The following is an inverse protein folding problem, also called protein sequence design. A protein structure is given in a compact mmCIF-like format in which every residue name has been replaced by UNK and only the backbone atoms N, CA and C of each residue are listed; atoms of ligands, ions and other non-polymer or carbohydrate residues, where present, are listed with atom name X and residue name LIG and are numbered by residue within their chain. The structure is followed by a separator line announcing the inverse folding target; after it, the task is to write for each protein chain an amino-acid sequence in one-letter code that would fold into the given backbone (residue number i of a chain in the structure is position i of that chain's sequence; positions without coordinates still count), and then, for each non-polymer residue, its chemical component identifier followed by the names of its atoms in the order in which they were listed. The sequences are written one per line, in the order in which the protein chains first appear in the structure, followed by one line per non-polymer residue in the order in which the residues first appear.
data_IF_275792570003
#
_entry.id   IF_275792570003
#
_cell.length_a   1.000
_cell.length_b   1.000
_cell.length_c   1.000
_cell.angle_alpha   90.00
_cell.angle_beta   90.00
_cell.angle_gamma   90.00
#
_symmetry.space_group_name_H-M   'P 1'
#
loop_
_entity.id
_entity.type
_entity.pdbx_description
1 polymer ?
#
# COMPACT_ATOMS: atom_id res chain seq x y z
N UNK A 1 -24.83 18.42 -19.54
CA UNK A 1 -24.40 18.56 -18.02
C UNK A 1 -25.46 17.73 -17.04
N UNK A 2 -24.11 16.59 -16.82
CA UNK A 2 -24.80 15.09 -15.91
C UNK A 2 -23.79 13.99 -15.77
N UNK A 3 -22.38 14.81 -15.36
CA UNK A 3 -21.66 14.05 -15.10
C UNK A 3 -21.05 14.17 -13.62
N UNK A 4 -21.58 14.76 -12.56
CA UNK A 4 -20.94 14.16 -11.34
C UNK A 4 -21.70 13.19 -10.42
N UNK A 5 -23.21 13.28 -10.74
CA UNK A 5 -23.94 12.01 -10.56
C UNK A 5 -23.49 10.46 -10.47
N UNK A 6 -23.04 10.76 -11.78
CA UNK A 6 -22.59 8.88 -12.45
C UNK A 6 -21.40 8.70 -11.38
N UNK A 7 -20.38 9.57 -11.22
CA UNK A 7 -19.33 9.25 -10.26
C UNK A 7 -19.75 8.87 -8.74
N UNK A 8 -20.44 9.81 -8.10
CA UNK A 8 -20.77 9.08 -6.83
C UNK A 8 -21.69 8.17 -6.28
N UNK A 9 -22.39 7.88 -7.43
CA UNK A 9 -23.44 6.61 -7.42
C UNK A 9 -22.41 5.52 -7.19
N UNK A 10 -21.16 5.63 -8.57
CA UNK A 10 -20.24 4.50 -8.53
C UNK A 10 -19.18 3.96 -7.36
N UNK A 11 -18.86 5.23 -6.60
CA UNK A 11 -18.10 5.17 -5.12
C UNK A 11 -18.69 4.68 -4.37
N UNK A 12 -20.62 5.02 -4.64
CA UNK A 12 -21.18 4.57 -3.13
C UNK A 12 -21.55 2.74 -3.71
N UNK A 13 -21.58 2.44 -4.49
CA UNK A 13 -21.36 1.14 -5.12
C UNK A 13 -20.75 0.09 -4.41
N UNK A 14 -19.36 0.83 -5.08
CA UNK A 14 -18.29 -0.24 -4.41
C UNK A 14 -17.89 -0.04 -3.32
N UNK A 15 -18.46 0.73 -2.50
CA UNK A 15 -17.79 0.94 -0.90
C UNK A 15 -19.07 -0.03 -0.42
N UNK A 16 -20.21 -0.33 -1.12
CA UNK A 16 -21.49 -1.23 -0.33
C UNK A 16 -20.59 -2.48 -0.84
N UNK A 17 -19.92 -2.88 -1.92
CA UNK A 17 -19.20 -4.40 -2.45
C UNK A 17 -18.20 -4.39 -1.35
N UNK A 18 -17.19 -3.90 -1.71
CA UNK A 18 -16.01 -3.11 -0.28
C UNK A 18 -15.82 -3.93 0.91
N UNK A 19 -17.48 -3.40 1.69
CA UNK A 19 -17.81 -3.79 2.93
C UNK A 19 -18.76 -4.85 3.06
N UNK A 20 -19.22 -5.64 2.31
CA UNK A 20 -19.31 -7.16 2.15
C UNK A 20 -18.74 -8.24 1.91
N UNK A 21 -17.51 -7.79 1.61
CA UNK A 21 -16.61 -9.13 1.56
C UNK A 21 -16.03 -9.52 2.84
N UNK A 22 -15.99 -10.46 3.30
CA UNK A 22 -15.23 -10.47 4.62
C UNK A 22 -13.70 -10.52 4.18
N UNK A 23 -13.34 -11.24 3.54
CA UNK A 23 -11.54 -11.18 3.36
C UNK A 23 -11.28 -9.84 3.45
N UNK A 24 -11.92 -9.12 2.61
CA UNK A 24 -11.22 -7.24 2.35
C UNK A 24 -11.66 -6.84 3.69
N UNK A 25 -12.35 -6.92 4.46
CA UNK A 25 -12.98 -6.34 5.28
C UNK A 25 -11.87 -6.89 7.01
N UNK A 26 -11.33 -8.00 6.95
CA UNK A 26 -10.58 -8.36 7.84
C UNK A 26 -8.80 -8.29 7.45
N UNK A 27 -8.72 -8.61 6.11
CA UNK A 27 -7.01 -8.36 5.75
C UNK A 27 -7.31 -6.22 5.99
N UNK A 28 -8.30 -5.31 5.41
CA UNK A 28 -8.02 -4.04 6.09
C UNK A 28 -8.24 -3.83 7.24
N UNK A 29 -8.50 -4.59 8.40
CA UNK A 29 -8.66 -4.68 9.95
C UNK A 29 -7.48 -4.73 10.08
N UNK A 30 -6.64 -5.76 9.52
CA UNK A 30 -5.68 -6.10 9.99
C UNK A 30 -4.46 -5.29 9.41
N UNK A 31 -4.39 -4.80 8.62
CA UNK A 31 -3.60 -3.45 7.92
C UNK A 31 -3.72 -2.39 8.88
N UNK A 32 -4.85 -1.98 9.18
CA UNK A 32 -4.65 -0.76 10.47
C UNK A 32 -3.91 -1.02 11.63
N UNK A 33 -4.62 -3.04 12.32
CA UNK A 33 -4.13 -2.95 13.23
C UNK A 33 -2.43 -3.32 13.46
N UNK A 34 -2.07 -3.81 12.33
CA UNK A 34 -0.56 -3.99 12.20
C UNK A 34 0.84 -2.70 12.79
N UNK A 35 0.66 -1.45 12.68
CA UNK A 35 1.35 -0.56 12.58
C UNK A 35 1.35 -0.21 14.33
N UNK A 36 0.15 -0.54 15.03
CA UNK A 36 -0.12 0.33 16.39
C UNK A 36 0.25 -1.52 16.91
N UNK A 37 0.24 -2.37 16.71
CA UNK A 37 1.01 -4.01 17.58
C UNK A 37 2.46 -3.75 17.37
N UNK A 38 3.04 -3.50 16.10
CA UNK A 38 4.38 -3.21 16.06
C UNK A 38 4.91 -2.34 17.08
N UNK A 39 4.42 -1.02 16.92
CA UNK A 39 5.10 -0.12 18.03
C UNK A 39 4.64 -0.54 19.58
N UNK A 40 3.50 -1.44 19.92
CA UNK A 40 3.58 -1.94 21.22
C UNK A 40 5.09 -2.87 21.43
N UNK A 41 4.69 -3.98 20.36
CA UNK A 41 5.82 -4.91 20.63
C UNK A 41 7.25 -4.27 20.95
N UNK A 42 7.60 -3.09 19.93
CA UNK A 42 9.01 -2.94 19.94
C UNK A 42 9.16 -2.16 21.33
N UNK A 43 7.94 -1.39 21.82
CA UNK A 43 8.16 -1.13 23.38
C UNK A 43 8.28 -1.62 24.33
N UNK A 44 7.74 -3.41 24.07
CA UNK A 44 7.55 -4.13 25.34
C UNK A 44 9.08 -4.66 25.47
N UNK A 45 9.31 -5.09 24.06
CA UNK A 45 10.58 -5.71 23.61
C UNK A 45 12.23 -4.94 24.01
N UNK A 46 12.18 -3.63 23.78
CA UNK A 46 12.86 -3.09 24.18
C UNK A 46 13.96 -3.29 22.60
N UNK A 47 13.64 -4.18 21.07
CA UNK A 47 14.10 -4.27 20.16
C UNK A 47 14.49 -3.13 19.43
N UNK A 48 14.50 -1.78 19.85
CA UNK A 48 14.66 -0.95 19.24
C UNK A 48 16.26 -0.96 19.07
N UNK A 49 16.60 -0.06 17.99
CA UNK A 49 18.99 -0.02 18.29
C UNK A 49 19.01 1.72 18.24
N UNK A 50 20.19 2.07 18.69
CA UNK A 50 20.61 2.92 19.02
C UNK A 50 20.36 4.24 18.46
N UNK A 51 20.89 4.11 16.73
CA UNK A 51 20.51 4.80 15.65
C UNK A 51 19.19 5.20 15.20
N UNK A 52 18.17 4.02 15.63
CA UNK A 52 16.57 4.13 15.05
C UNK A 52 15.91 5.36 15.36
N UNK A 53 14.91 5.59 14.98
CA UNK A 53 13.98 6.98 15.74
C UNK A 53 12.68 6.20 15.99
N UNK A 54 12.23 6.91 17.53
CA UNK A 54 11.13 6.91 17.14
C UNK A 54 9.96 6.55 16.33
N UNK A 55 10.00 7.24 15.32
CA UNK A 55 9.33 7.16 14.60
C UNK A 55 9.69 5.65 13.52
N UNK A 56 10.83 5.49 13.15
CA UNK A 56 11.31 4.79 12.72
C UNK A 56 10.53 3.37 13.86
N UNK A 57 11.23 3.18 14.97
CA UNK A 57 10.42 2.32 15.47
C UNK A 57 9.30 1.90 15.80
N UNK A 58 8.80 2.46 15.78
CA UNK A 58 7.02 2.80 15.84
C UNK A 58 6.57 2.25 14.83
N UNK A 59 6.92 2.23 14.16
CA UNK A 59 6.01 1.71 12.68
C UNK A 59 6.88 0.85 11.33
N UNK A 60 7.85 0.15 12.32
CA UNK A 60 8.40 -1.11 12.02
C UNK A 60 7.74 -2.46 10.95
N UNK A 61 6.74 -2.09 11.48
CA UNK A 61 5.53 -3.47 10.99
C UNK A 61 4.16 -2.65 9.86
N UNK A 62 4.49 -1.69 9.75
CA UNK A 62 4.33 -1.22 8.60
C UNK A 62 4.60 -1.16 7.02
N UNK A 63 5.52 -2.10 7.31
CA UNK A 63 6.41 -2.60 6.12
C UNK A 63 5.04 -3.71 5.37
N UNK A 64 4.98 -4.71 6.62
CA UNK A 64 4.03 -5.84 5.95
C UNK A 64 2.56 -5.23 6.19
N UNK A 65 2.10 -4.34 6.39
CA UNK A 65 1.00 -3.53 6.52
C UNK A 65 0.77 -2.80 5.23
N UNK A 66 1.94 -2.52 4.79
CA UNK A 66 1.78 -1.41 3.48
C UNK A 66 1.50 -3.00 1.96
N UNK A 67 2.05 -4.54 2.52
CA UNK A 67 1.94 -5.31 1.65
C UNK A 67 0.16 -6.02 1.77
N UNK A 68 -0.42 -5.64 2.93
CA UNK A 68 -1.40 -6.10 3.18
C UNK A 68 -2.42 -5.07 2.76
N UNK A 69 -2.15 -4.07 2.74
CA UNK A 69 -2.40 -2.83 1.88
C UNK A 69 -3.08 -3.20 0.02
N UNK A 70 -1.93 -3.38 -0.30
CA UNK A 70 -1.72 -4.34 -1.55
C UNK A 70 -2.26 -5.53 -2.48
N UNK A 71 -2.38 -6.30 -1.05
CA UNK A 71 -3.36 -7.15 -0.80
C UNK A 71 -5.07 -7.11 -1.03
N UNK A 72 -5.35 -6.08 -0.26
CA UNK A 72 -6.86 -5.77 -0.39
C UNK A 72 -7.34 -4.86 -2.04
N UNK A 73 -6.47 -4.53 -2.52
CA UNK A 73 -6.35 -3.84 -3.82
C UNK A 73 -6.43 -4.87 -4.72
N UNK A 74 -5.63 -5.66 -4.74
CA UNK A 74 -5.67 -6.87 -5.34
C UNK A 74 -7.13 -7.90 -5.09
N UNK A 75 -7.81 -8.35 -4.22
CA UNK A 75 -8.86 -8.70 -3.68
C UNK A 75 -10.48 -8.03 -4.47
N UNK A 76 -10.02 -6.67 -3.87
CA UNK A 76 -10.95 -5.74 -4.69
C UNK A 76 -11.61 -6.42 -5.94
N UNK A 77 -10.26 -6.29 -6.89
CA UNK A 77 -10.84 -6.86 -8.58
C UNK A 77 -10.90 -8.19 -8.57
N UNK A 78 -9.92 -9.32 -7.70
CA UNK A 78 -10.32 -10.72 -8.17
C UNK A 78 -11.30 -11.41 -7.68
N UNK A 79 -11.92 -10.90 -6.38
CA UNK A 79 -13.13 -11.06 -6.23
C UNK A 79 -14.14 -10.76 -6.78
N UNK A 80 -14.63 -10.29 -7.85
CA UNK A 80 -15.50 -9.54 -8.90
C UNK A 80 -15.16 -11.51 -9.88
N UNK A 81 -13.69 -11.12 -9.89
CA UNK A 81 -13.94 -12.22 -10.85
C UNK A 81 -14.22 -14.03 -10.99
N UNK A 82 -13.45 -14.40 -9.37
CA UNK A 82 -13.79 -15.46 -8.36
C UNK A 82 -15.70 -15.99 -8.84
N UNK A 83 -16.24 -14.56 -7.94
CA UNK A 83 -17.74 -14.53 -8.33
C UNK A 83 -18.05 -14.66 -9.53
N UNK A 84 -18.02 -14.20 -10.33
CA UNK A 84 -18.55 -14.12 -11.72
C UNK A 84 -19.19 -12.53 -11.49
N UNK A 85 -19.53 -11.68 -10.49
CA UNK A 85 -19.96 -11.05 -10.70
C UNK A 85 -19.11 -9.43 -11.83
N UNK A 86 -18.47 -9.70 -11.97
CA UNK A 86 -17.20 -8.51 -12.79
C UNK A 86 -18.35 -8.39 -14.09
N UNK A 87 -19.01 -9.65 -14.51
CA UNK A 87 -20.04 -9.40 -16.03
C UNK A 87 -21.26 -8.70 -15.79
N UNK A 88 -22.04 -8.94 -14.64
CA UNK A 88 -22.98 -8.08 -14.08
C UNK A 88 -22.38 -6.68 -13.86
N UNK A 89 -21.91 -6.72 -13.10
CA UNK A 89 -20.91 -5.45 -13.46
C UNK A 89 -20.59 -4.20 -14.42
N UNK A 90 -20.44 -5.21 -15.19
CA UNK A 90 -20.40 -4.41 -16.65
C UNK A 90 -20.68 -4.51 -17.70
N UNK A 91 -22.20 -5.38 -18.02
CA UNK A 91 -23.63 -4.71 -17.84
C UNK A 91 -24.63 -3.61 -17.38
N UNK A 92 -24.33 -3.56 -16.14
CA UNK A 92 -24.73 -2.83 -15.31
C UNK A 92 -24.20 -1.16 -15.92
N UNK A 93 -22.56 -0.84 -16.01
CA UNK A 93 -22.00 -0.08 -16.41
C UNK A 93 -20.75 -0.47 -17.31
N UNK A 94 -21.23 -0.21 -18.84
CA UNK A 94 -20.60 -0.61 -19.91
C UNK A 94 -18.91 0.50 -20.13
N UNK A 95 -18.98 1.51 -19.13
CA UNK A 95 -17.66 2.54 -19.49
C UNK A 95 -16.66 1.76 -18.36
N UNK A 96 -15.95 0.50 -19.04
CA UNK A 96 -14.87 0.14 -17.69
C UNK A 96 -14.14 0.63 -17.37
N UNK A 97 -13.11 2.10 -18.11
CA UNK A 97 -12.78 3.24 -17.23
C UNK A 97 -13.42 3.74 -15.98
N UNK A 98 -14.84 4.01 -16.19
CA UNK A 98 -15.34 4.59 -14.61
C UNK A 98 -15.24 3.46 -13.78
N UNK A 99 -15.03 2.31 -13.91
CA UNK A 99 -15.31 1.15 -12.70
C UNK A 99 -13.93 1.15 -12.18
N UNK A 100 -13.28 0.94 -13.18
CA UNK A 100 -11.87 0.77 -12.58
C UNK A 100 -11.27 1.65 -11.95
N UNK A 101 -11.65 3.40 -12.59
CA UNK A 101 -11.10 4.41 -11.92
C UNK A 101 -12.22 4.74 -10.67
N UNK A 102 -13.29 4.18 -10.12
CA UNK A 102 -14.14 4.58 -9.01
C UNK A 102 -13.35 3.33 -7.69
N UNK A 103 -12.69 1.74 -8.55
CA UNK A 103 -12.30 1.03 -7.20
C UNK A 103 -11.00 1.58 -7.02
N UNK A 104 -10.11 2.15 -7.79
CA UNK A 104 -8.72 2.70 -7.26
C UNK A 104 -8.90 3.82 -6.62
N UNK A 105 -10.20 4.69 -6.85
CA UNK A 105 -10.10 5.89 -6.24
C UNK A 105 -10.66 5.54 -4.25
N UNK A 106 -11.61 4.58 -4.81
CA UNK A 106 -11.93 4.00 -3.34
C UNK A 106 -10.82 3.20 -2.50
N UNK A 107 -9.86 2.25 -3.08
CA UNK A 107 -9.06 1.75 -2.24
C UNK A 107 -8.25 2.60 -1.91
N UNK A 108 -8.04 3.49 -2.91
CA UNK A 108 -6.94 4.50 -2.53
C UNK A 108 -7.29 5.42 -1.56
N UNK A 109 -8.24 5.78 -1.22
CA UNK A 109 -8.80 6.69 -0.50
C UNK A 109 -9.08 6.25 0.89
N UNK A 110 -9.47 4.69 1.03
CA UNK A 110 -9.28 4.04 2.30
C UNK A 110 -8.61 3.92 2.59
N UNK A 111 -7.45 3.60 1.98
CA UNK A 111 -5.85 3.24 2.37
C UNK A 111 -5.18 4.14 3.32
N UNK A 112 -5.62 5.45 2.58
CA UNK A 112 -4.78 6.84 2.80
C UNK A 112 -5.42 7.30 4.41
N UNK A 113 -6.58 7.05 4.17
CA UNK A 113 -6.93 7.54 5.48
C UNK A 113 -6.72 6.41 6.75
N UNK A 114 -6.74 5.45 6.72
CA UNK A 114 -7.19 3.98 7.40
C UNK A 114 -5.57 4.44 7.52
N UNK A 115 -4.03 4.29 6.75
CA UNK A 115 -3.05 4.20 7.51
C UNK A 115 -2.74 5.43 8.08
N UNK A 116 -3.04 6.86 7.77
CA UNK A 116 -3.27 7.96 8.46
C UNK A 116 -3.53 7.84 9.84
N UNK A 117 -3.87 7.09 9.75
CA UNK A 117 -5.03 7.30 11.36
C UNK A 117 -4.18 6.02 12.12
N UNK A 118 -3.93 5.14 11.21
CA UNK A 118 -3.12 3.82 12.27
C UNK A 118 -1.56 4.10 12.29
N UNK A 119 -1.04 4.85 11.65
CA UNK A 119 0.24 5.12 11.83
C UNK A 119 0.40 6.07 12.74
N UNK A 120 -0.24 7.27 12.80
CA UNK A 120 -0.29 8.36 13.08
C UNK A 120 -0.81 8.08 15.06
N UNK A 121 -1.73 6.66 15.13
CA UNK A 121 -1.38 6.32 16.67
C UNK A 121 -0.44 5.44 16.74
N UNK A 122 -0.25 4.59 15.99
CA UNK A 122 1.38 4.07 16.22
C UNK A 122 2.17 4.62 16.67
N UNK A 123 2.62 5.84 15.83
CA UNK A 123 3.62 6.88 16.74
C UNK A 123 3.17 7.31 17.85
N UNK A 124 1.83 8.10 18.28
CA UNK A 124 1.55 8.13 19.50
C UNK A 124 1.90 7.15 20.38
N UNK A 125 1.57 5.89 20.21
CA UNK A 125 1.80 5.31 21.58
C UNK A 125 3.29 4.37 21.63
N UNK A 126 4.06 4.91 20.65
CA UNK A 126 5.61 4.39 20.75
C UNK A 126 6.24 5.44 21.38
N UNK A 127 5.95 6.83 20.97
CA UNK A 127 6.20 7.77 21.53
C UNK A 127 6.09 8.24 23.17
N UNK A 128 4.60 7.57 23.88
CA UNK A 128 4.35 7.72 24.77
C UNK A 128 4.85 6.06 25.80
N UNK A 129 5.31 4.87 25.39
CA UNK A 129 5.86 4.11 25.79
C UNK A 129 7.35 4.12 25.53
N UNK A 130 7.95 4.50 24.55
CA UNK A 130 9.22 4.36 24.54
C UNK A 130 10.01 5.28 25.50
N UNK A 131 11.57 5.24 26.12
CA UNK A 131 11.78 6.12 27.34
C UNK A 131 12.40 7.27 26.35
N UNK A 132 11.79 8.02 27.51
CA UNK A 132 12.34 9.57 26.97
C UNK A 132 13.62 9.65 26.81
N UNK A 133 13.65 10.81 25.99
CA UNK A 133 15.36 11.15 25.75
C UNK A 133 16.35 9.87 25.28
N UNK A 134 15.94 8.84 24.90
CA UNK A 134 17.02 7.79 24.61
C UNK A 134 17.11 7.79 23.22
N UNK A 135 15.75 7.91 21.81
CA UNK A 135 16.02 7.93 20.88
C UNK A 135 15.60 9.43 20.17
N UNK A 136 16.25 9.27 18.89
CA UNK A 136 15.61 10.99 18.66
C UNK A 136 14.33 10.61 17.39
N UNK A 137 13.49 11.85 17.85
CA UNK A 137 11.81 11.83 17.51
C UNK A 137 11.65 11.41 15.81
N UNK A 138 12.60 11.98 14.91
CA UNK A 138 12.23 11.98 13.35
C UNK A 138 11.18 13.29 13.28
N UNK A 139 11.03 12.93 11.84
CA UNK A 139 10.08 14.31 11.50
C UNK A 139 8.52 13.61 11.15
N UNK A 140 7.99 13.47 12.02
CA UNK A 140 6.53 12.49 12.18
C UNK A 140 5.43 13.28 10.81
N UNK A 141 5.64 15.05 10.61
CA UNK A 141 4.65 15.79 9.94
C UNK A 141 4.67 15.55 8.77
N UNK A 142 5.78 15.39 7.89
CA UNK A 142 5.52 15.36 6.24
C UNK A 142 5.65 13.76 6.27
N UNK A 143 6.34 12.87 7.12
CA UNK A 143 5.85 12.10 6.65
C UNK A 143 5.20 10.76 7.05
N UNK A 144 4.49 11.28 7.99
CA UNK A 144 3.02 10.58 8.17
C UNK A 144 2.00 10.41 6.96
N UNK A 145 2.13 12.00 6.03
CA UNK A 145 1.27 11.52 5.06
C UNK A 145 1.60 11.07 3.78
N UNK A 146 3.13 11.03 3.73
CA UNK A 146 3.91 10.10 2.56
C UNK A 146 3.38 9.00 2.60
N UNK A 147 3.66 8.04 4.37
CA UNK A 147 3.33 7.03 4.68
C UNK A 147 2.12 6.56 4.25
N UNK A 148 0.91 7.08 4.58
CA UNK A 148 0.13 7.01 3.93
C UNK A 148 -0.82 6.83 2.47
N UNK A 149 0.13 8.07 1.91
CA UNK A 149 0.26 7.89 0.58
C UNK A 149 0.55 6.46 0.41
N UNK A 150 1.76 5.94 0.73
CA UNK A 150 2.42 4.71 -0.03
C UNK A 150 1.24 3.75 0.41
N UNK A 151 0.89 3.55 1.24
CA UNK A 151 -0.50 2.52 1.42
C UNK A 151 -1.15 3.10 0.11
N UNK A 152 -1.69 3.76 -0.30
CA UNK A 152 -2.89 3.75 -0.90
C UNK A 152 -2.24 3.76 -2.49
N UNK A 153 -1.06 3.93 -2.83
CA UNK A 153 -0.13 3.44 -3.84
C UNK A 153 -0.09 1.98 -3.92
N UNK A 154 0.61 1.49 -3.30
CA UNK A 154 0.36 -0.23 -3.35
C UNK A 154 -0.99 -0.51 -3.30
N UNK A 155 -1.70 -0.14 -2.79
CA UNK A 155 -3.31 -0.53 -3.15
C UNK A 155 -4.26 -0.67 -4.48
N UNK A 156 -3.04 0.86 -5.07
CA UNK A 156 -4.03 0.89 -6.34
C UNK A 156 -2.47 -0.53 -7.19
N UNK A 157 -1.55 -0.38 -6.74
CA UNK A 157 -1.00 -1.28 -7.70
C UNK A 157 -1.26 -2.65 -7.54
N UNK A 158 -1.96 -3.20 -6.63
CA UNK A 158 -2.55 -4.63 -6.12
C UNK A 158 -3.69 -4.44 -6.84
N UNK A 159 -4.31 -3.32 -6.68
CA UNK A 159 -5.20 -3.72 -8.26
C UNK A 159 -5.76 -3.94 -9.54
N UNK A 160 -4.15 -2.96 -9.95
CA UNK A 160 -3.71 -3.11 -11.07
C UNK A 160 -3.17 -4.29 -11.55
N UNK A 161 -2.58 -5.40 -10.64
CA UNK A 161 -1.73 -6.40 -10.72
C UNK A 161 -3.39 -7.30 -10.27
N UNK A 162 -4.39 -7.23 -9.76
CA UNK A 162 -5.46 -7.94 -9.88
C UNK A 162 -6.00 -8.43 -11.16
N UNK A 163 -6.23 -6.63 -11.71
CA UNK A 163 -6.92 -6.58 -13.33
C UNK A 163 -6.41 -7.52 -14.37
N UNK A 164 -4.85 -7.37 -14.29
CA UNK A 164 -4.27 -8.30 -14.87
C UNK A 164 -3.90 -9.94 -14.89
N UNK A 165 -3.88 -10.62 -13.70
CA UNK A 165 -4.10 -11.49 -13.17
C UNK A 165 -5.47 -12.40 -13.24
N UNK A 166 -6.64 -11.54 -12.77
CA UNK A 166 -7.27 -11.86 -12.55
C UNK A 166 -8.10 -13.32 -12.22
N UNK A 167 -7.13 -13.57 -11.38
CA UNK A 167 -6.93 -14.87 -10.42
C UNK A 167 -6.55 -14.47 -8.95
N UNK A 168 -7.31 -14.98 -7.66
CA UNK A 168 -7.33 -14.14 -6.36
C UNK A 168 -5.71 -14.55 -5.86
N UNK A 169 -5.35 -16.01 -6.00
CA UNK A 169 -4.30 -16.57 -5.46
C UNK A 169 -3.43 -16.01 -6.21
N UNK A 170 -3.44 -16.13 -7.45
CA UNK A 170 -1.85 -15.97 -8.36
C UNK A 170 -1.74 -13.97 -8.13
N UNK A 171 -2.85 -13.29 -8.28
CA UNK A 171 -2.45 -11.93 -7.89
C UNK A 171 -1.89 -11.53 -6.79
N UNK A 172 -2.30 -12.21 -5.15
CA UNK A 172 -1.90 -12.11 -4.20
C UNK A 172 -0.14 -12.42 -4.11
N UNK A 173 -0.23 -13.72 -4.68
CA UNK A 173 1.50 -14.35 -4.41
C UNK A 173 2.21 -13.22 -5.72
N UNK A 174 1.45 -12.54 -6.57
CA UNK A 174 2.49 -11.96 -7.53
C UNK A 174 2.53 -10.48 -6.79
N UNK A 175 1.64 -9.86 -6.65
CA UNK A 175 2.04 -8.29 -5.32
C UNK A 175 2.84 -8.59 -4.35
N UNK A 176 2.64 -9.45 -3.26
CA UNK A 176 3.43 -10.02 -2.16
C UNK A 176 4.86 -10.21 -2.98
N UNK A 177 5.27 -10.57 -3.87
CA UNK A 177 6.48 -11.19 -4.42
C UNK A 177 7.04 -9.39 -5.09
N UNK A 178 6.12 -8.94 -5.86
CA UNK A 178 6.87 -7.73 -6.15
C UNK A 178 7.56 -6.74 -5.37
N UNK A 179 6.65 -6.47 -3.94
CA UNK A 179 6.97 -5.91 -2.77
C UNK A 179 8.35 -6.81 -1.99
N UNK A 180 8.40 -7.66 -2.12
CA UNK A 180 9.31 -8.52 -1.07
C UNK A 180 10.52 -8.99 -2.04
N UNK A 181 10.31 -9.59 -3.09
CA UNK A 181 11.56 -9.66 -3.81
C UNK A 181 12.87 -8.96 -4.21
N UNK A 182 12.12 -7.49 -4.45
CA UNK A 182 13.65 -6.35 -4.87
C UNK A 182 14.45 -6.50 -3.42
N UNK A 183 13.77 -6.62 -1.76
CA UNK A 183 14.61 -6.50 -0.93
C UNK A 183 15.62 -7.87 -0.62
N UNK A 184 14.89 -9.08 -0.88
CA UNK A 184 15.48 -10.27 -0.53
C UNK A 184 16.37 -10.19 -1.43
N UNK A 185 16.08 -10.42 -2.73
CA UNK A 185 17.11 -10.60 -4.05
C UNK A 185 18.40 -9.55 -4.43
N UNK A 186 18.11 -8.08 -3.74
CA UNK A 186 18.92 -6.88 -3.96
C UNK A 186 20.29 -7.21 -3.56
N UNK A 187 20.82 -7.71 -2.55
CA UNK A 187 21.92 -8.20 -2.05
C UNK A 187 22.80 -9.01 -3.01
N UNK A 188 21.95 -9.69 -3.78
CA UNK A 188 22.46 -11.08 -4.42
C UNK A 188 23.31 -10.24 -5.96
N UNK A 189 23.26 -9.04 -6.02
CA UNK A 189 23.19 -7.87 -7.57
C UNK A 189 23.97 -7.13 -7.10
N UNK A 190 24.92 -7.11 -5.85
CA UNK A 190 26.10 -6.22 -5.93
C UNK A 190 25.78 -4.72 -5.87
N UNK A 191 26.58 -4.01 -6.89
CA UNK A 191 26.58 -2.22 -6.67
C UNK A 191 25.38 -2.44 -6.97
N UNK A 192 24.55 -3.12 -8.13
CA UNK A 192 22.91 -2.90 -8.61
C UNK A 192 22.04 -3.10 -7.72
N UNK A 193 22.15 -3.22 -6.22
CA UNK A 193 21.56 -3.34 -5.15
C UNK A 193 20.49 -1.94 -5.09
N UNK A 194 21.11 -0.90 -4.75
CA UNK A 194 20.91 -0.21 -4.65
C UNK A 194 19.43 0.79 -5.32
N UNK A 195 19.68 0.15 -6.66
CA UNK A 195 18.78 0.35 -7.84
C UNK A 195 17.49 -0.80 -7.89
N UNK A 196 18.03 -2.10 -7.41
CA UNK A 196 16.72 -2.79 -7.78
C UNK A 196 15.50 -2.57 -6.26
N UNK A 197 16.42 -2.80 -5.33
CA UNK A 197 15.64 -2.57 -3.57
C UNK A 197 15.02 -0.82 -3.82
N UNK A 198 16.04 0.35 -3.70
CA UNK A 198 15.58 1.20 -3.92
C UNK A 198 14.48 2.05 -4.58
N UNK A 199 13.70 0.97 -5.95
CA UNK A 199 12.58 1.77 -6.50
C UNK A 199 11.74 0.31 -6.08
N UNK A 200 12.20 -0.35 -5.07
CA UNK A 200 10.49 -0.55 -4.50
C UNK A 200 9.43 0.32 -3.67
N UNK A 201 8.39 -0.13 -4.17
CA UNK A 201 7.35 0.53 -2.84
C UNK A 201 7.66 -0.02 -1.12
N UNK A 202 8.26 -1.14 -0.77
CA UNK A 202 8.72 -1.05 0.43
C UNK A 202 10.09 -0.29 0.60
N UNK A 203 11.17 0.07 0.12
CA UNK A 203 12.36 0.94 0.30
C UNK A 203 11.55 2.55 0.22
N UNK A 204 10.73 2.74 -0.44
CA UNK A 204 10.19 4.64 -0.79
C UNK A 204 9.63 4.34 1.58
N UNK A 205 8.45 3.47 1.58
CA UNK A 205 8.28 3.24 2.85
C UNK A 205 9.07 3.74 3.89
N UNK A 206 10.15 3.00 3.92
CA UNK A 206 11.20 2.44 4.59
C UNK A 206 12.30 3.76 4.67
N UNK A 207 12.21 4.65 3.79
CA UNK A 207 12.76 6.10 3.82
C UNK A 207 11.96 6.95 4.30
N UNK A 208 10.43 6.98 4.18
CA UNK A 208 9.51 7.32 5.28
C UNK A 208 9.57 7.48 6.30
N UNK A 209 9.26 6.35 6.85
CA UNK A 209 9.33 6.00 8.37
C UNK A 209 11.23 6.56 8.98
N UNK A 210 11.91 6.79 8.27
CA UNK A 210 13.21 6.48 8.33
C UNK A 210 14.28 6.21 9.43
N UNK A 211 13.93 4.88 9.15
CA UNK A 211 14.56 3.46 9.73
C UNK A 211 16.16 3.68 9.15
N UNK A 212 16.68 2.96 10.52
CA UNK A 212 18.39 3.01 9.71
C UNK A 212 18.75 2.59 8.94
N UNK A 213 18.00 1.42 8.49
CA UNK A 213 18.09 0.15 7.58
C UNK A 213 17.81 0.58 5.80
N UNK A 214 17.51 2.17 6.25
CA UNK A 214 17.26 2.71 4.67
C UNK A 214 18.19 3.62 4.42
N UNK A 215 19.64 2.99 4.59
CA UNK A 215 20.69 3.75 4.32
C UNK A 215 20.68 3.77 2.53
N UNK A 216 21.68 4.83 2.41
CA UNK A 216 22.02 5.25 0.73
C UNK A 216 22.67 3.73 -0.05
N UNK A 217 22.98 3.63 0.41
CA UNK A 217 24.38 2.10 -0.14
C UNK A 217 22.83 0.95 -0.74
N UNK A 218 22.35 0.82 0.41
CA UNK A 218 20.99 -0.69 0.46
C UNK A 218 19.80 0.12 -0.34
N UNK A 219 19.20 1.21 -0.58
CA UNK A 219 17.93 1.35 -0.91
C UNK A 219 18.42 2.68 -2.19
N UNK A 220 19.41 3.29 -2.20
CA UNK A 220 19.96 4.18 -3.13
C UNK A 220 19.72 5.75 -2.67
N UNK A 221 19.95 6.42 -3.49
CA UNK A 221 20.28 8.22 -2.69
C UNK A 221 19.07 9.09 -3.09
N UNK A 222 18.04 8.25 -3.40
CA UNK A 222 16.79 9.20 -3.75
C UNK A 222 16.09 9.19 -2.71
N UNK A 223 15.93 10.31 -1.95
CA UNK A 223 15.48 11.10 -1.14
C UNK A 223 14.05 10.66 -1.23
N UNK A 224 13.28 10.38 0.31
CA UNK A 224 11.81 9.53 0.48
C UNK A 224 10.54 10.06 -0.50
N UNK A 225 10.28 10.97 -0.95
CA UNK A 225 9.47 11.77 -1.54
C UNK A 225 9.26 11.74 -3.20
N UNK A 226 11.54 11.85 -3.72
CA UNK A 226 10.85 11.45 -4.92
C UNK A 226 10.89 9.56 -5.39
N UNK A 227 11.66 8.84 -4.23
CA UNK A 227 11.18 7.62 -4.42
C UNK A 227 9.69 7.06 -4.40
N UNK A 228 8.84 7.60 -3.45
CA UNK A 228 7.11 7.77 -3.16
C UNK A 228 6.90 8.10 -4.96
N UNK A 229 6.91 9.66 -5.38
CA UNK A 229 6.11 10.06 -6.62
C UNK A 229 6.96 8.75 -7.80
N UNK A 230 8.05 8.03 -8.03
CA UNK A 230 8.70 6.95 -8.75
C UNK A 230 7.27 5.85 -8.77
N UNK A 231 7.30 5.43 -7.09
CA UNK A 231 6.55 4.02 -6.97
C UNK A 231 5.21 4.68 -7.61
N UNK A 232 4.66 5.81 -7.39
CA UNK A 232 3.30 6.23 -7.87
C UNK A 232 3.20 6.37 -9.29
N UNK A 233 4.24 6.91 -10.21
CA UNK A 233 4.25 7.14 -11.75
C UNK A 233 4.23 5.56 -11.76
N UNK A 234 4.94 4.66 -11.64
CA UNK A 234 5.14 3.25 -12.42
C UNK A 234 4.20 2.32 -12.01
N UNK A 235 3.17 2.66 -10.68
CA UNK A 235 2.06 2.18 -10.62
C UNK A 235 0.98 2.97 -11.04
N UNK A 236 0.97 3.81 -11.64
CA UNK A 236 -0.14 4.75 -12.42
C UNK A 236 -0.10 4.15 -13.61
N UNK A 237 1.15 4.20 -14.40
CA UNK A 237 1.66 3.07 -15.45
C UNK A 237 0.80 1.93 -15.64
N UNK A 238 1.13 1.26 -14.92
CA UNK A 238 0.66 -0.42 -14.91
C UNK A 238 -0.89 -0.35 -14.46
N UNK A 239 -1.47 0.70 -13.60
CA UNK A 239 -2.80 0.70 -13.74
C UNK A 239 -3.65 0.98 -15.01
N UNK A 240 -2.63 2.38 -15.99
CA UNK A 240 -3.66 2.43 -17.27
C UNK A 240 -3.20 1.32 -18.08
N UNK A 241 -2.11 0.97 -18.20
CA UNK A 241 -1.89 -0.43 -19.12
C UNK A 241 -3.02 -1.14 -19.02
N UNK A 242 -3.39 -1.73 -17.28
CA UNK A 242 -4.60 -2.83 -17.27
C UNK A 242 -5.70 -2.48 -17.57
N UNK A 243 -5.78 -0.68 -17.68
CA UNK A 243 -7.33 -0.54 -18.05
C UNK A 243 -7.36 -0.60 -19.85
N UNK A 244 -6.27 -0.88 -20.80
CA UNK A 244 -6.06 -0.88 -21.71
C UNK A 244 -6.41 -2.04 -22.18
N UNK A 245 -5.54 -2.89 -21.24
CA UNK A 245 -5.84 -4.44 -21.74
C UNK A 245 -7.37 -4.85 -20.88
N UNK A 246 -7.75 -4.36 -19.97
CA UNK A 246 -8.94 -4.48 -20.02
C UNK A 246 -10.38 -4.40 -20.73
N UNK A 247 -10.53 -3.25 -21.64
CA UNK A 247 -10.96 -2.78 -22.66
C UNK A 247 -11.01 -3.89 -23.91
N UNK A 248 -9.68 -4.13 -24.41
CA UNK A 248 -9.48 -4.88 -25.34
C UNK A 248 -9.62 -6.50 -24.97
N UNK A 249 -10.03 -7.36 -23.92
CA UNK A 249 -10.28 -8.32 -23.25
C UNK A 249 -11.57 -8.76 -22.99
N UNK A 250 -12.61 -9.57 -23.85
CA UNK A 250 -13.72 -9.86 -23.63
C UNK A 250 -14.25 -10.41 -21.71
N UNK A 251 -14.96 -10.15 -21.01
CA UNK A 251 -15.22 -10.80 -19.53
C UNK A 251 -16.23 -11.80 -19.91
#
# INVERSE_FOLDING_TARGET
MTTPVLGSQALAYEWIKFRSVRSTVWTTVATALLPVLGAVFVAATGSLQSDDTVLGGSLTLSVVAQMLAAVVGALVMTGEYSSGTIRTTFAARPRRSTVLAAKAALVAGVMYVLALASCTLAYLVGDALLPEGRYAQGEPLPALFGIAASFAVAAVLGLAVGTLVRHSAGAVTTVIGLLLLPSLFGPLFGDAERWIAGLSPTAALEKLIQTSDAAADTVGSLGPWPSLLLVAAYTTALALGALVLLRRRDV
#
